data_IF_979312594004
#
_entry.id   IF_979312594004
#
_cell.length_a   1.000
_cell.length_b   1.000
_cell.length_c   1.000
_cell.angle_alpha   90.00
_cell.angle_beta   90.00
_cell.angle_gamma   90.00
#
_symmetry.space_group_name_H-M   'P 1'
#
loop_
_entity.id
_entity.type
_entity.pdbx_description
1 polymer ?
#
# COMPACT_ATOMS: atom_id res chain seq x y z
N UNK A 1 36.24 4.01 8.64
CA UNK A 1 35.01 5.14 9.11
C UNK A 1 34.33 5.53 8.05
N UNK A 2 35.10 6.55 6.57
CA UNK A 2 34.50 6.54 5.37
C UNK A 2 33.51 5.89 4.53
N UNK A 3 33.38 4.27 4.87
CA UNK A 3 32.53 3.64 3.91
C UNK A 3 31.33 3.45 4.75
N UNK A 4 31.17 3.40 6.07
CA UNK A 4 30.42 3.49 7.28
C UNK A 4 29.28 5.01 6.66
N UNK A 5 29.97 6.22 6.74
CA UNK A 5 29.16 7.47 6.22
C UNK A 5 28.55 7.74 5.09
N UNK A 6 29.60 6.99 4.21
CA UNK A 6 28.62 7.03 2.66
C UNK A 6 27.31 6.01 2.45
N UNK A 7 27.62 4.69 3.03
CA UNK A 7 26.51 4.24 2.99
C UNK A 7 25.25 4.46 4.09
N UNK A 8 25.52 5.17 5.02
CA UNK A 8 24.66 5.87 5.64
C UNK A 8 23.65 7.11 5.08
N UNK A 9 24.89 7.71 4.47
CA UNK A 9 23.69 9.07 3.23
C UNK A 9 23.22 8.65 2.24
N UNK A 10 23.85 7.35 1.44
CA UNK A 10 22.88 6.82 0.64
C UNK A 10 21.51 6.34 0.95
N UNK A 11 21.59 5.44 2.01
CA UNK A 11 20.58 5.01 3.13
C UNK A 11 19.38 6.20 3.27
N UNK A 12 20.29 7.49 3.92
CA UNK A 12 19.47 8.89 4.41
C UNK A 12 18.81 9.15 2.92
N UNK A 13 19.20 9.04 1.64
CA UNK A 13 18.75 9.59 0.74
C UNK A 13 18.01 8.83 -0.13
N UNK A 14 17.96 7.71 0.30
CA UNK A 14 17.05 6.50 -0.43
C UNK A 14 15.91 6.71 0.99
N UNK A 15 15.83 6.85 1.92
CA UNK A 15 14.50 7.03 2.80
C UNK A 15 13.90 8.57 2.64
N UNK A 16 14.30 9.53 1.80
CA UNK A 16 14.41 10.67 1.84
C UNK A 16 13.16 10.76 0.16
N UNK A 17 13.38 9.91 -0.40
CA UNK A 17 12.76 9.70 -1.68
C UNK A 17 11.47 8.93 -1.36
N UNK A 18 12.32 7.36 -0.80
CA UNK A 18 10.73 6.58 -0.60
C UNK A 18 9.72 7.46 0.78
N UNK A 19 10.55 8.80 0.92
CA UNK A 19 9.27 9.62 1.59
C UNK A 19 8.39 10.45 0.73
N UNK A 20 8.66 10.65 -0.28
CA UNK A 20 8.32 11.57 -1.15
C UNK A 20 7.26 10.82 -1.88
N UNK A 21 7.69 9.64 -2.39
CA UNK A 21 7.22 8.40 -3.11
C UNK A 21 5.62 8.26 -2.57
N UNK A 22 6.38 7.96 -1.20
CA UNK A 22 4.98 7.45 -0.24
C UNK A 22 3.50 8.09 -0.29
N UNK A 23 3.96 9.57 -0.16
CA UNK A 23 2.97 10.97 -0.25
C UNK A 23 1.90 10.44 -1.20
N UNK A 24 2.81 10.67 -2.46
CA UNK A 24 2.33 10.56 -3.80
C UNK A 24 1.23 9.26 -4.24
N UNK A 25 1.69 8.22 -3.54
CA UNK A 25 0.89 7.25 -3.61
C UNK A 25 0.07 7.11 -2.79
N UNK A 26 -0.03 8.18 -1.63
CA UNK A 26 -1.36 8.03 -0.39
C UNK A 26 -2.11 8.56 -1.14
N UNK A 27 -2.02 9.84 -1.99
CA UNK A 27 -2.89 10.75 -2.62
C UNK A 27 -3.31 9.61 -3.74
N UNK A 28 -2.54 9.05 -4.98
CA UNK A 28 -3.39 8.34 -5.48
C UNK A 28 -3.88 7.06 -4.93
N UNK A 29 -3.71 6.45 -3.70
CA UNK A 29 -4.64 5.38 -3.31
C UNK A 29 -5.56 6.14 -2.68
N UNK A 30 -6.01 7.63 -2.40
CA UNK A 30 -7.03 8.06 -1.58
C UNK A 30 -8.26 8.25 -2.90
N UNK A 31 -7.39 8.21 -4.42
CA UNK A 31 -8.23 8.90 -5.44
C UNK A 31 -8.76 7.43 -6.37
N UNK A 32 -8.24 6.50 -5.59
CA UNK A 32 -8.16 5.03 -6.18
C UNK A 32 -9.60 4.92 -5.53
N UNK A 33 -9.57 5.05 -4.44
CA UNK A 33 -10.42 4.48 -3.31
C UNK A 33 -11.95 5.18 -4.04
N UNK A 34 -11.85 6.42 -3.96
CA UNK A 34 -13.14 7.66 -4.70
C UNK A 34 -13.54 7.09 -5.98
N UNK A 35 -12.83 6.38 -6.33
CA UNK A 35 -13.48 5.41 -8.06
C UNK A 35 -13.61 4.06 -7.92
N UNK A 36 -13.25 3.23 -7.51
CA UNK A 36 -13.55 2.21 -7.07
C UNK A 36 -15.05 2.44 -5.77
N UNK A 37 -15.20 3.23 -5.34
CA UNK A 37 -16.23 3.30 -4.40
C UNK A 37 -17.46 3.88 -5.55
N UNK A 38 -17.57 4.94 -6.94
CA UNK A 38 -18.24 5.09 -7.39
C UNK A 38 -18.19 4.57 -8.55
N UNK A 39 -17.22 3.38 -8.91
CA UNK A 39 -17.74 2.69 -10.13
C UNK A 39 -18.48 1.63 -9.58
N UNK A 40 -18.20 0.95 -8.21
CA UNK A 40 -18.51 0.00 -7.13
C UNK A 40 -20.16 0.10 -7.24
N UNK A 41 -20.79 1.41 -6.84
CA UNK A 41 -22.17 1.77 -6.56
C UNK A 41 -22.47 2.32 -7.98
N UNK A 42 -22.27 2.35 -9.04
CA UNK A 42 -22.79 2.73 -10.41
C UNK A 42 -23.51 0.97 -10.88
N UNK A 43 -22.17 0.27 -10.37
CA UNK A 43 -22.12 -1.48 -10.93
C UNK A 43 -23.38 -2.05 -10.90
N UNK A 44 -23.49 -1.75 -8.73
CA UNK A 44 -24.09 -2.58 -8.18
C UNK A 44 -25.66 -1.87 -8.38
N UNK A 45 -26.14 -0.33 -9.08
CA UNK A 45 -27.17 0.28 -9.35
C UNK A 45 -28.08 -0.66 -10.34
N UNK A 46 -27.05 -1.44 -11.56
CA UNK A 46 -26.95 -1.90 -12.70
C UNK A 46 -27.51 -3.47 -12.92
N UNK A 47 -26.87 -4.15 -11.61
CA UNK A 47 -26.87 -5.79 -12.15
C UNK A 47 -27.20 -6.36 -10.78
N UNK A 48 -27.51 -7.69 -10.59
CA UNK A 48 -28.11 -8.29 -9.60
C UNK A 48 -26.62 -8.74 -9.15
N UNK A 49 -26.77 -7.75 -7.10
CA UNK A 49 -25.22 -7.89 -6.48
C UNK A 49 -25.30 -9.48 -6.39
N UNK A 50 -24.21 -10.37 -6.53
CA UNK A 50 -23.51 -11.03 -5.79
C UNK A 50 -22.81 -11.10 -4.56
N UNK A 51 -23.72 -11.46 -3.52
CA UNK A 51 -23.19 -10.81 -2.29
C UNK A 51 -21.78 -11.35 -1.70
N UNK A 52 -20.89 -12.69 -2.47
CA UNK A 52 -19.34 -12.71 -2.30
C UNK A 52 -18.50 -11.13 -2.65
N UNK A 53 -18.82 -10.68 -3.51
CA UNK A 53 -18.50 -9.62 -4.72
C UNK A 53 -18.58 -8.67 -3.49
N UNK A 54 -19.94 -8.39 -2.89
CA UNK A 54 -19.97 -6.81 -1.97
C UNK A 54 -19.21 -7.31 -0.93
N UNK A 55 -19.09 -8.43 -0.43
CA UNK A 55 -18.35 -8.57 1.00
C UNK A 55 -16.77 -8.07 0.58
N UNK A 56 -16.62 -8.45 -0.32
CA UNK A 56 -15.27 -8.47 -0.70
C UNK A 56 -14.40 -7.35 -0.89
N UNK A 57 -15.20 -6.41 -1.56
CA UNK A 57 -15.24 -4.65 -1.97
C UNK A 57 -15.55 -4.17 -0.67
N UNK A 58 -16.55 -4.56 0.04
CA UNK A 58 -16.43 -3.58 1.89
C UNK A 58 -15.31 -4.19 2.57
N UNK A 59 -14.82 -5.19 2.45
CA UNK A 59 -13.95 -5.56 3.41
C UNK A 59 -12.21 -4.86 2.71
N UNK A 60 -12.39 -5.11 1.23
CA UNK A 60 -11.18 -4.15 0.48
C UNK A 60 -11.45 -2.30 0.73
N UNK A 61 -12.14 -1.95 0.56
CA UNK A 61 -12.80 -0.68 0.67
C UNK A 61 -11.86 -0.24 2.36
N UNK A 62 -12.40 -0.84 3.43
CA UNK A 62 -12.19 -0.68 4.60
C UNK A 62 -10.62 -0.72 5.19
N UNK A 63 -9.97 -1.64 4.38
CA UNK A 63 -8.85 -2.35 4.51
C UNK A 63 -7.61 -1.21 3.62
N UNK A 64 -8.19 -0.71 2.40
CA UNK A 64 -7.52 0.28 1.52
C UNK A 64 -7.58 1.48 2.34
N UNK A 65 -8.74 2.14 2.76
CA UNK A 65 -8.87 3.13 3.97
C UNK A 65 -7.73 3.05 4.86
N UNK A 66 -7.94 2.10 6.33
CA UNK A 66 -6.71 2.12 7.03
C UNK A 66 -5.59 1.96 6.45
N UNK A 67 -5.35 1.22 5.56
CA UNK A 67 -3.81 1.24 5.11
C UNK A 67 -3.30 2.80 4.49
N UNK A 68 -4.01 3.72 3.94
CA UNK A 68 -4.49 5.09 3.27
C UNK A 68 -3.80 5.86 4.63
N UNK A 69 -4.57 5.53 5.39
CA UNK A 69 -4.43 6.04 7.05
C UNK A 69 -3.24 6.07 8.07
N UNK A 70 -2.79 5.11 7.78
CA UNK A 70 -1.37 3.84 8.49
C UNK A 70 -0.37 5.15 7.54
N UNK A 71 0.00 4.91 6.26
CA UNK A 71 0.64 5.45 5.25
C UNK A 71 0.94 6.98 5.74
N UNK A 72 -0.08 7.71 6.15
CA UNK A 72 -0.19 8.75 6.77
C UNK A 72 0.55 9.04 8.07
N UNK A 73 0.00 8.37 9.14
CA UNK A 73 0.74 8.19 10.18
C UNK A 73 1.93 7.76 10.07
N UNK A 74 2.98 6.66 9.08
CA UNK A 74 3.97 6.38 8.90
C UNK A 74 4.93 7.61 8.47
N UNK A 75 4.25 8.99 7.96
CA UNK A 75 4.91 10.03 7.33
C UNK A 75 5.26 11.14 8.55
N UNK A 76 3.78 11.15 9.46
CA UNK A 76 3.62 12.18 10.19
C UNK A 76 4.43 12.30 11.35
N UNK A 77 3.90 10.98 12.09
CA UNK A 77 4.38 10.19 12.82
C UNK A 77 5.72 10.12 13.51
N UNK A 78 6.26 10.08 14.62
CA UNK A 78 7.34 9.73 14.64
C UNK A 78 7.91 8.19 14.51
N UNK A 79 9.26 7.84 13.86
CA UNK A 79 9.73 6.68 13.86
C UNK A 79 9.68 5.88 14.97
N UNK A 80 8.03 4.93 14.70
CA UNK A 80 7.76 4.06 15.72
C UNK A 80 7.75 2.16 14.85
N UNK A 81 8.64 1.48 15.63
CA UNK A 81 8.63 0.12 14.71
C UNK A 81 7.45 -0.41 14.36
N UNK A 82 6.33 -0.37 15.81
CA UNK A 82 5.20 -1.02 15.86
C UNK A 82 4.44 -0.74 14.81
N UNK A 83 4.26 0.90 14.24
CA UNK A 83 3.45 1.39 13.37
C UNK A 83 4.46 1.21 12.09
N UNK A 84 5.84 1.07 11.65
CA UNK A 84 5.93 0.36 10.59
C UNK A 84 5.48 -1.40 10.15
N UNK A 85 5.35 -1.86 11.41
CA UNK A 85 4.74 -3.51 11.55
C UNK A 85 3.41 -3.29 11.12
N UNK A 86 2.61 -2.61 11.51
CA UNK A 86 1.33 -2.49 11.69
C UNK A 86 0.98 -2.06 10.07
N UNK A 87 1.55 -0.89 9.74
CA UNK A 87 1.43 -0.53 8.21
C UNK A 87 1.92 -2.04 7.38
N UNK A 88 2.88 -2.04 7.39
CA UNK A 88 3.40 -3.49 6.51
C UNK A 88 2.27 -4.54 6.27
N UNK A 89 1.70 -5.12 7.71
CA UNK A 89 1.06 -6.18 7.84
C UNK A 89 -0.30 -6.18 7.03
N UNK A 90 -1.06 -4.53 7.32
CA UNK A 90 -2.09 -4.51 6.62
C UNK A 90 -2.30 -3.87 5.07
N UNK A 91 -0.84 -3.48 5.08
CA UNK A 91 -0.58 -3.53 3.20
C UNK A 91 -0.78 -4.46 2.21
N UNK A 92 0.54 -5.58 2.59
CA UNK A 92 0.06 -7.17 2.36
C UNK A 92 -1.51 -7.67 2.49
N UNK A 93 -2.57 -7.62 3.42
CA UNK A 93 -3.79 -8.22 3.87
C UNK A 93 -4.55 -7.15 2.77
N UNK A 94 -4.48 -6.13 2.39
CA UNK A 94 -5.09 -5.48 1.60
C UNK A 94 -4.68 -5.81 0.33
N UNK A 95 -3.71 -5.93 0.07
CA UNK A 95 -3.17 -6.41 -1.11
C UNK A 95 -3.64 -7.85 -1.79
N UNK A 96 -3.97 -8.92 -0.83
CA UNK A 96 -3.94 -9.98 -0.98
C UNK A 96 -6.12 -9.96 -0.99
N UNK A 97 -6.65 -9.03 -0.93
CA UNK A 97 -8.10 -8.94 -0.69
C UNK A 97 -8.08 -8.33 -1.92
N UNK A 98 -7.47 -7.26 -2.39
CA UNK A 98 -7.57 -6.37 -3.87
C UNK A 98 -7.55 -6.97 -4.62
N UNK A 99 -6.08 -8.54 -4.87
CA UNK A 99 -5.98 -9.50 -5.81
C UNK A 99 -6.99 -10.73 -5.99
N UNK A 100 -8.26 -10.41 -4.93
CA UNK A 100 -8.75 -11.19 -5.19
C UNK A 100 -10.05 -10.93 -5.85
N UNK A 101 -10.00 -9.87 -5.31
CA UNK A 101 -11.38 -8.69 -5.63
C UNK A 101 -11.07 -8.57 -7.45
N UNK A 102 -10.00 -8.43 -8.16
CA UNK A 102 -9.71 -8.04 -9.16
C UNK A 102 -9.97 -9.51 -9.89
N UNK A 103 -9.58 -10.65 -9.14
CA UNK A 103 -9.43 -11.60 -9.99
C UNK A 103 -11.35 -12.24 -10.28
N UNK A 104 -12.27 -11.85 -9.22
CA UNK A 104 -13.67 -11.73 -9.68
C UNK A 104 -14.43 -10.37 -10.65
N UNK A 105 -13.86 -9.63 -10.60
CA UNK A 105 -13.71 -8.53 -11.94
C UNK A 105 -13.55 -8.82 -13.00
N UNK A 106 -12.26 -9.21 -13.29
CA UNK A 106 -11.71 -10.16 -14.67
C UNK A 106 -12.21 -11.34 -15.10
N UNK A 107 -13.57 -11.86 -14.23
CA UNK A 107 -14.35 -12.65 -14.63
C UNK A 107 -15.56 -12.26 -14.77
N UNK A 108 -15.97 -10.96 -14.06
CA UNK A 108 -17.29 -10.05 -14.45
C UNK A 108 -16.98 -9.71 -15.85
N UNK A 109 -16.02 -8.52 -16.09
CA UNK A 109 -15.32 -8.49 -17.32
C UNK A 109 -15.29 -9.47 -18.20
N UNK A 110 -14.87 -10.66 -18.44
CA UNK A 110 -14.91 -11.06 -19.61
C UNK A 110 -16.29 -11.71 -19.83
N UNK A 111 -16.78 -11.72 -18.58
CA UNK A 111 -18.82 -12.42 -19.13
C UNK A 111 -19.57 -10.97 -20.01
N UNK A 112 -19.51 -10.06 -19.38
CA UNK A 112 -19.97 -8.64 -19.51
C UNK A 112 -19.54 -8.30 -21.44
N UNK A 113 -17.82 -8.85 -21.64
CA UNK A 113 -17.85 -8.29 -22.95
C UNK A 113 -18.41 -9.44 -23.78
N UNK A 114 -18.47 -10.93 -23.28
CA UNK A 114 -19.27 -12.34 -24.13
C UNK A 114 -20.73 -11.78 -24.34
N UNK A 115 -21.21 -11.22 -23.48
CA UNK A 115 -22.75 -10.58 -23.65
C UNK A 115 -23.29 -9.81 -24.27
N UNK A 116 -22.26 -8.74 -24.27
CA UNK A 116 -22.34 -7.65 -25.80
C UNK A 116 -21.85 -7.99 -26.67
N UNK A 117 -21.01 -9.22 -27.07
CA UNK A 117 -20.84 -9.48 -28.27
C UNK A 117 -22.51 -10.71 -28.85
N UNK A 118 -23.21 -10.86 -27.62
CA UNK A 118 -24.66 -11.96 -28.24
C UNK A 118 -25.33 -10.50 -28.09
N UNK A 119 -25.28 -9.20 -28.38
CA UNK A 119 -26.22 -8.42 -28.77
C UNK A 119 -27.25 -7.67 -27.64
N UNK A 120 -27.10 -8.05 -26.36
CA UNK A 120 -27.74 -7.34 -24.69
C UNK A 120 -26.55 -5.48 -24.99
N UNK A 121 -27.12 -4.66 -24.72
CA UNK A 121 -26.66 -3.34 -24.64
C UNK A 121 -25.67 -3.41 -23.07
N UNK A 122 -25.08 -4.29 -22.72
CA UNK A 122 -25.01 -3.84 -21.32
C UNK A 122 -23.30 -2.93 -21.61
N UNK A 123 -23.67 -1.63 -20.50
CA UNK A 123 -22.52 -0.70 -20.26
C UNK A 123 -21.48 -1.58 -19.49
N UNK A 124 -20.46 -2.17 -19.94
CA UNK A 124 -19.66 -2.92 -19.12
C UNK A 124 -18.56 -1.94 -18.40
N UNK A 125 -18.27 -0.45 -19.13
CA UNK A 125 -17.30 0.45 -18.62
C UNK A 125 -17.32 0.63 -17.26
N UNK A 126 -17.57 0.58 -16.77
CA UNK A 126 -17.65 0.79 -14.99
C UNK A 126 -16.84 -0.74 -14.59
N UNK A 127 -17.12 -1.80 -15.18
CA UNK A 127 -16.12 -2.64 -14.26
C UNK A 127 -14.47 -2.48 -15.10
N UNK A 128 -14.91 -1.77 -15.94
CA UNK A 128 -13.18 -2.00 -16.31
C UNK A 128 -12.57 -0.74 -15.81
N UNK A 129 -13.12 0.42 -15.57
CA UNK A 129 -12.64 1.27 -14.26
C UNK A 129 -12.48 0.64 -13.50
N UNK A 130 -13.22 0.11 -12.83
CA UNK A 130 -12.93 -1.09 -11.66
C UNK A 130 -11.61 -2.21 -11.66
N UNK A 131 -11.27 -2.32 -12.83
CA UNK A 131 -10.48 -3.15 -13.03
C UNK A 131 -8.89 -2.34 -12.95
N UNK A 132 -8.66 -1.60 -13.31
CA UNK A 132 -7.92 -0.22 -13.68
C UNK A 132 -7.22 -0.30 -12.49
N UNK A 133 -8.30 0.04 -11.87
CA UNK A 133 -8.18 1.26 -10.35
C UNK A 133 -7.73 -0.19 -9.84
N UNK A 134 -7.82 -1.16 -8.98
CA UNK A 134 -7.25 -2.15 -8.83
C UNK A 134 -5.74 -2.36 -8.72
N UNK A 135 -6.03 -2.46 -10.38
CA UNK A 135 -4.45 -2.71 -10.95
C UNK A 135 -3.23 -1.30 -10.51
N UNK A 136 -3.63 -0.34 -10.73
CA UNK A 136 -2.91 0.77 -9.70
C UNK A 136 -2.84 0.67 -8.30
N UNK A 137 -3.88 0.26 -7.36
CA UNK A 137 -3.41 0.11 -6.01
C UNK A 137 -2.47 -1.12 -5.60
N UNK A 138 -2.98 -1.82 -6.54
CA UNK A 138 -1.90 -2.92 -6.26
C UNK A 138 -0.59 -3.42 -6.56
N UNK A 139 -0.15 -2.49 -7.48
CA UNK A 139 1.44 -1.73 -8.03
C UNK A 139 1.60 -0.81 -6.63
N UNK A 140 0.64 -0.16 -6.38
CA UNK A 140 0.90 1.16 -5.29
C UNK A 140 1.25 0.67 -3.68
N UNK A 141 0.01 -0.39 -3.15
CA UNK A 141 0.39 -1.23 -2.50
C UNK A 141 2.18 -2.04 -2.17
N UNK A 142 1.98 -2.53 -3.45
CA UNK A 142 3.93 -3.44 -3.69
C UNK A 142 4.91 -2.68 -3.36
N UNK A 143 4.78 -0.84 -4.03
CA UNK A 143 5.57 0.27 -3.38
C UNK A 143 5.75 0.10 -2.43
N UNK A 144 4.61 0.57 -1.58
CA UNK A 144 4.80 0.58 -0.03
C UNK A 144 5.07 -0.36 0.56
N UNK A 145 5.10 -1.76 0.71
CA UNK A 145 5.55 -2.74 0.72
C UNK A 145 7.06 -2.78 1.00
N UNK A 146 8.20 -2.51 -0.14
CA UNK A 146 8.98 -2.34 -0.31
C UNK A 146 9.73 -0.94 0.63
N UNK A 147 9.06 -0.10 0.37
CA UNK A 147 9.43 1.42 1.04
C UNK A 147 8.97 1.24 2.57
N UNK A 148 8.53 0.37 3.26
CA UNK A 148 8.55 0.40 4.48
C UNK A 148 9.28 -0.64 4.85
N UNK A 149 9.65 -1.69 4.34
CA UNK A 149 10.99 -2.49 4.54
C UNK A 149 12.41 -1.89 4.33
N UNK A 150 12.27 -1.21 3.87
CA UNK A 150 13.89 -0.44 3.37
C UNK A 150 13.86 0.46 4.55
N UNK A 151 12.66 1.32 4.97
CA UNK A 151 12.65 2.16 6.30
C UNK A 151 12.95 1.17 7.79
N UNK A 152 12.18 0.16 7.63
CA UNK A 152 12.62 -1.18 9.10
C UNK A 152 14.31 -1.09 8.93
N UNK A 153 14.42 -1.55 7.92
CA UNK A 153 15.69 -2.03 7.71
C UNK A 153 17.16 -0.77 8.10
N UNK A 154 16.76 0.38 8.00
CA UNK A 154 17.67 1.58 8.36
C UNK A 154 17.13 1.84 9.90
N UNK A 155 16.23 1.72 10.34
CA UNK A 155 15.99 2.42 11.57
C UNK A 155 16.60 0.92 12.54
N UNK A 156 16.88 -0.20 12.25
CA UNK A 156 17.11 -1.48 13.17
C UNK A 156 18.84 -1.41 13.13
N UNK A 157 19.55 -0.49 11.78
CA UNK A 157 20.63 -0.45 11.69
C UNK A 157 20.98 0.79 12.00
N UNK A 158 20.26 1.58 12.26
CA UNK A 158 20.75 2.90 13.40
C UNK A 158 20.40 2.52 14.61
N UNK A 159 19.67 2.02 15.20
CA UNK A 159 19.70 1.45 16.39
C UNK A 159 20.56 0.37 17.14
N UNK A 160 21.06 -0.40 16.36
CA UNK A 160 22.37 -1.25 16.52
C UNK A 160 24.11 -0.42 16.37
N UNK A 161 23.89 0.85 15.52
CA UNK A 161 25.33 1.64 15.72
C UNK A 161 24.78 2.52 16.66
N UNK A 162 23.99 3.20 17.62
CA UNK A 162 24.07 4.02 18.60
C UNK A 162 24.27 2.95 19.69
N UNK A 163 23.59 1.57 19.70
CA UNK A 163 23.79 0.78 20.43
C UNK A 163 25.58 0.62 20.73
N UNK A 164 26.33 0.32 19.73
CA UNK A 164 27.70 0.17 19.70
C UNK A 164 28.03 1.86 20.06
N UNK A 165 27.82 2.74 19.56
CA UNK A 165 28.43 3.85 19.94
C UNK A 165 28.04 4.35 21.54
N UNK A 166 26.85 3.97 22.09
CA UNK A 166 26.83 4.22 23.23
C UNK A 166 27.99 3.42 24.39
N UNK A 167 27.74 2.14 23.56
CA UNK A 167 28.73 1.44 24.53
C UNK A 167 30.50 1.65 24.02
N UNK A 168 30.68 2.17 23.25
CA UNK A 168 32.19 2.11 23.21
C UNK A 168 32.57 3.96 24.18
N UNK A 169 31.65 4.69 24.16
CA UNK A 169 31.47 5.96 24.88
C UNK A 169 31.93 5.55 26.25
N UNK A 170 30.57 4.52 26.74
CA UNK A 170 30.79 4.33 28.40
C UNK A 170 32.40 3.30 28.65
N UNK A 171 32.89 3.17 27.75
CA UNK A 171 34.18 2.43 27.65
C UNK A 171 35.30 3.64 28.03
N UNK A 172 34.81 4.81 26.70
CA UNK A 172 36.23 5.48 27.30
C UNK A 172 36.38 6.23 28.45
N UNK A 173 34.83 6.28 29.31
CA UNK A 173 34.99 7.70 30.68
C UNK A 173 35.51 6.36 32.16
N UNK A 174 35.74 5.18 31.35
CA UNK A 174 36.49 3.81 32.65
C UNK A 174 37.69 3.66 32.14
N UNK A 175 38.08 4.56 31.24
CA UNK A 175 39.59 4.54 30.65
C UNK A 175 40.00 5.84 30.79
N UNK A 176 39.56 6.73 31.71
CA UNK A 176 40.35 8.22 32.19
C UNK A 176 40.16 8.45 33.54
#
# INVERSE_FOLDING_TARGET
MQQVSDHLNKAAVKSFLFSHVNMILAIVNGVAVLLLIVAWAVSSAREVNFPARTAMWIIGFILLSVTVLLSIGVQKMEPNLVLYYAHQIIAVLTLAIMAVAMGINNVVVNMCTRNKQNGTRNNCGAHYVELLAEIVVCISLGIYYIGTQQRIVVFIDKGILDGIRGRSHSRMEYLM
#
